data_IF_396201106625
#
_entry.id   IF_396201106625
#
_cell.length_a   1.000
_cell.length_b   1.000
_cell.length_c   1.000
_cell.angle_alpha   90.00
_cell.angle_beta   90.00
_cell.angle_gamma   90.00
#
_symmetry.space_group_name_H-M   'P 1'
#
loop_
_entity.id
_entity.type
_entity.pdbx_description
1 polymer ?
#
# COMPACT_ATOMS: atom_id res chain seq x y z
N UNK A 1 12.08 -13.13 9.62
CA UNK A 1 12.02 -12.32 10.37
C UNK A 1 10.53 -11.89 11.20
N UNK A 2 10.53 -11.30 12.34
CA UNK A 2 9.36 -11.63 12.53
C UNK A 2 8.65 -10.25 12.34
N UNK A 3 7.66 -10.60 11.95
CA UNK A 3 7.05 -9.77 11.32
C UNK A 3 6.49 -8.14 12.12
N UNK A 4 5.97 -8.36 13.16
CA UNK A 4 6.26 -7.17 14.06
C UNK A 4 7.64 -6.31 14.11
N UNK A 5 8.33 -7.02 14.08
CA UNK A 5 10.05 -6.54 14.26
C UNK A 5 10.48 -5.55 13.04
N UNK A 6 9.47 -6.09 11.83
CA UNK A 6 9.87 -5.29 10.97
C UNK A 6 9.11 -3.85 10.20
N UNK A 7 8.30 -4.47 10.94
CA UNK A 7 7.08 -3.15 11.05
C UNK A 7 7.53 -1.55 12.39
N UNK A 8 8.25 -2.25 13.53
CA UNK A 8 8.67 -1.33 14.15
C UNK A 8 10.48 -0.63 13.37
N UNK A 9 10.68 -1.41 12.53
CA UNK A 9 11.37 -1.25 12.00
C UNK A 9 11.39 -0.06 11.13
N UNK A 10 10.39 0.14 10.50
CA UNK A 10 9.90 1.15 9.45
C UNK A 10 9.47 2.49 10.42
N UNK A 11 9.31 2.80 11.78
CA UNK A 11 9.08 3.87 12.24
C UNK A 11 10.67 3.96 13.07
N UNK A 12 11.30 3.07 13.20
CA UNK A 12 12.93 3.53 13.46
C UNK A 12 13.80 4.12 12.32
N UNK A 13 13.49 3.83 11.31
CA UNK A 13 13.84 4.68 9.33
C UNK A 13 13.23 6.19 9.94
N UNK A 14 11.81 6.50 10.10
CA UNK A 14 11.43 7.64 10.40
C UNK A 14 11.59 8.39 11.68
N UNK A 15 12.06 8.28 12.68
CA UNK A 15 12.87 8.63 13.66
C UNK A 15 14.31 8.78 13.26
N UNK A 16 15.14 8.16 13.28
CA UNK A 16 16.72 8.21 12.49
C UNK A 16 16.37 9.68 11.32
N UNK A 17 15.31 9.25 10.28
CA UNK A 17 15.26 10.93 9.28
C UNK A 17 14.92 11.88 10.12
N UNK A 18 14.17 11.68 11.23
CA UNK A 18 13.91 13.04 11.86
C UNK A 18 15.34 13.76 12.92
N UNK A 19 16.61 12.89 12.49
CA UNK A 19 17.48 12.92 13.63
C UNK A 19 17.76 12.86 15.13
N UNK A 20 16.62 11.85 14.77
CA UNK A 20 16.17 11.33 17.05
C UNK A 20 15.07 12.30 17.48
N UNK A 21 14.40 13.26 16.88
CA UNK A 21 13.00 14.14 17.17
C UNK A 21 12.05 13.25 17.06
N UNK A 22 11.67 12.74 18.26
CA UNK A 22 10.08 11.94 18.15
C UNK A 22 8.79 12.73 18.05
N UNK A 23 8.96 13.64 18.31
CA UNK A 23 7.72 15.03 18.21
C UNK A 23 8.32 15.19 16.40
N UNK A 24 9.06 15.74 16.04
CA UNK A 24 9.24 16.00 14.39
C UNK A 24 8.53 14.61 13.88
N UNK A 25 9.04 13.33 14.09
CA UNK A 25 8.82 12.49 13.22
C UNK A 25 7.52 11.48 13.57
N UNK A 26 6.61 11.92 14.57
CA UNK A 26 5.07 12.22 14.59
C UNK A 26 3.87 12.68 13.63
N UNK A 27 5.08 13.98 12.96
CA UNK A 27 4.40 14.60 12.02
C UNK A 27 5.02 14.13 10.33
N UNK A 28 5.60 13.45 10.28
CA UNK A 28 6.54 12.31 9.16
C UNK A 28 5.79 11.98 8.13
N UNK A 29 6.13 11.53 7.42
CA UNK A 29 5.69 10.45 5.78
C UNK A 29 6.15 9.60 5.75
N UNK A 30 5.46 8.50 6.10
CA UNK A 30 6.46 7.26 5.52
C UNK A 30 5.55 6.80 4.25
N UNK A 31 6.60 6.66 3.37
CA UNK A 31 6.18 5.64 1.86
C UNK A 31 6.54 4.26 2.21
N UNK A 32 5.58 3.43 1.81
CA UNK A 32 5.54 1.97 1.57
C UNK A 32 5.83 1.66 -0.16
N UNK A 33 6.50 1.20 -0.17
CA UNK A 33 6.89 0.45 -1.82
C UNK A 33 5.83 -0.83 -1.89
N UNK A 34 5.92 -0.83 -3.29
CA UNK A 34 5.44 -2.76 -3.44
C UNK A 34 4.15 -3.13 -2.46
N UNK A 35 3.37 -2.27 -1.91
CA UNK A 35 2.85 -3.06 -1.32
C UNK A 35 1.81 -4.17 -2.07
N UNK A 36 1.13 -3.77 -3.33
CA UNK A 36 0.77 -5.71 -4.07
C UNK A 36 1.80 -6.57 -3.69
N UNK A 37 3.23 -6.52 -3.11
CA UNK A 37 3.66 -7.44 -2.91
C UNK A 37 3.18 -8.36 -2.14
N UNK A 38 2.59 -7.92 -1.10
CA UNK A 38 1.87 -8.39 0.18
C UNK A 38 0.39 -8.60 0.27
N UNK A 39 0.09 -8.72 -1.00
CA UNK A 39 -1.82 -8.77 -1.22
C UNK A 39 -1.68 -10.50 -0.97
N UNK A 40 -2.86 -10.97 -0.48
CA UNK A 40 -3.10 -12.26 0.20
C UNK A 40 -3.67 -12.80 -1.53
N UNK A 41 -2.63 -14.48 -1.95
CA UNK A 41 -2.71 -14.89 -2.98
C UNK A 41 -3.93 -15.80 -2.69
N UNK A 42 -5.05 -16.05 -3.86
CA UNK A 42 -6.04 -16.37 -3.68
C UNK A 42 -6.02 -18.28 -3.98
N UNK A 43 -4.55 -18.54 -4.70
CA UNK A 43 -4.59 -20.14 -4.84
C UNK A 43 -3.74 -20.61 -4.25
N UNK A 44 -3.64 -20.71 -2.66
CA UNK A 44 -3.31 -22.19 -2.25
C UNK A 44 -4.46 -22.41 -0.57
N UNK A 45 -5.40 -23.33 -1.31
CA UNK A 45 -5.71 -24.37 -0.32
C UNK A 45 -5.12 -25.05 0.16
N UNK A 46 -3.62 -25.28 0.03
CA UNK A 46 -2.54 -25.79 0.87
C UNK A 46 -2.69 -25.25 2.15
N UNK A 47 -2.79 -25.98 3.33
CA UNK A 47 -2.80 -25.88 4.76
C UNK A 47 -1.60 -25.16 5.57
N UNK A 48 -0.77 -24.38 4.57
CA UNK A 48 0.22 -23.94 5.21
C UNK A 48 -0.26 -21.83 5.43
N UNK A 49 -0.68 -22.01 6.36
CA UNK A 49 -0.84 -20.09 6.46
C UNK A 49 0.26 -19.17 5.67
N UNK A 50 -0.50 -18.67 4.40
CA UNK A 50 0.43 -17.78 4.04
C UNK A 50 1.25 -16.48 5.08
N UNK A 51 1.96 -16.75 5.90
CA UNK A 51 2.90 -16.01 6.69
C UNK A 51 3.43 -14.81 6.11
N UNK A 52 3.37 -14.57 4.76
CA UNK A 52 4.07 -13.87 4.24
C UNK A 52 2.77 -12.39 3.88
N UNK A 53 1.45 -12.80 3.05
CA UNK A 53 0.68 -11.58 2.74
C UNK A 53 -0.04 -11.21 3.75
N UNK A 54 -1.02 -11.50 4.17
CA UNK A 54 -2.48 -11.22 5.43
C UNK A 54 -1.16 -10.65 7.12
N UNK A 55 -0.53 -11.16 7.31
CA UNK A 55 0.09 -11.01 8.34
C UNK A 55 0.86 -10.29 8.63
N UNK A 56 1.90 -9.39 7.39
CA UNK A 56 2.12 -8.12 6.94
C UNK A 56 0.89 -7.31 7.18
N UNK A 57 0.18 -7.22 6.29
CA UNK A 57 -0.58 -6.49 6.09
C UNK A 57 -1.43 -5.94 7.47
N UNK A 58 -1.93 -6.82 8.26
CA UNK A 58 -2.71 -6.88 10.02
C UNK A 58 -1.22 -6.13 10.44
N UNK A 59 0.19 -6.24 10.56
CA UNK A 59 0.98 -5.65 11.35
C UNK A 59 0.95 -3.99 11.08
N UNK A 60 1.05 -4.13 9.76
CA UNK A 60 0.66 -2.49 8.97
C UNK A 60 -0.22 -1.83 9.81
N UNK A 61 -1.47 -2.65 10.15
CA UNK A 61 -2.72 -2.03 10.53
C UNK A 61 -2.50 -1.43 11.92
N UNK A 62 -1.81 -1.85 12.98
CA UNK A 62 -1.73 -1.25 13.97
C UNK A 62 -1.02 -0.18 14.00
N UNK A 63 -0.09 0.53 12.74
CA UNK A 63 0.79 1.42 13.09
C UNK A 63 -0.48 2.48 11.84
N UNK A 64 -1.20 2.18 10.86
CA UNK A 64 -2.05 2.73 10.20
C UNK A 64 -3.40 3.46 10.78
N UNK A 65 -3.45 2.56 12.12
CA UNK A 65 -4.85 3.07 13.09
C UNK A 65 -4.43 3.95 13.92
N UNK A 66 -3.26 4.30 14.13
CA UNK A 66 -3.10 5.02 15.50
C UNK A 66 -2.75 4.66 16.21
N UNK A 67 -1.72 4.68 16.99
CA UNK A 67 -1.28 4.27 18.21
C UNK A 67 0.06 4.60 18.65
N UNK A 68 0.36 4.50 19.67
CA UNK A 68 1.55 4.40 20.52
C UNK A 68 2.56 3.31 20.49
N UNK A 69 3.56 3.35 19.37
CA UNK A 69 4.47 2.23 19.59
C UNK A 69 5.37 2.18 20.44
N UNK A 70 6.05 0.99 20.98
CA UNK A 70 7.65 1.30 21.66
C UNK A 70 8.13 1.06 20.78
N UNK A 71 9.51 1.19 20.27
CA UNK A 71 10.14 1.14 19.70
C UNK A 71 12.00 0.68 20.13
N UNK A 72 12.93 -0.35 19.74
CA UNK A 72 14.24 -0.28 20.37
C UNK A 72 15.00 0.70 19.73
N UNK A 73 15.75 1.35 20.37
CA UNK A 73 16.29 2.53 19.78
C UNK A 73 17.77 1.86 18.66
N UNK A 74 18.04 1.01 18.66
CA UNK A 74 19.19 0.43 17.98
C UNK A 74 18.05 -0.96 16.75
N UNK A 75 16.63 -1.20 17.20
CA UNK A 75 16.59 -2.05 15.90
C UNK A 75 16.12 -3.81 16.95
N UNK A 76 15.95 -4.25 16.21
CA UNK A 76 15.96 -5.71 16.24
C UNK A 76 14.69 -6.27 17.55
N UNK A 77 15.27 -7.21 18.45
CA UNK A 77 14.14 -7.78 20.08
C UNK A 77 14.30 -6.59 20.58
N UNK A 78 13.25 -6.69 21.07
CA UNK A 78 12.92 -5.89 22.48
C UNK A 78 14.16 -7.18 23.29
N UNK A 79 14.73 -6.08 24.49
CA UNK A 79 15.10 -6.63 25.80
C UNK A 79 14.53 -6.27 26.84
N UNK A 80 14.20 -7.09 27.81
CA UNK A 80 13.67 -6.68 29.15
C UNK A 80 14.18 -5.56 29.85
N UNK A 81 15.21 -5.19 29.89
CA UNK A 81 16.01 -4.29 30.50
C UNK A 81 16.21 -3.02 29.64
N UNK A 82 15.65 -2.76 28.04
CA UNK A 82 16.14 -1.67 27.59
C UNK A 82 15.08 -1.25 27.25
N UNK A 83 15.99 0.45 27.35
CA UNK A 83 14.78 1.61 26.92
C UNK A 83 14.33 1.92 25.61
N UNK A 84 12.70 1.40 25.33
CA UNK A 84 11.84 1.90 24.11
C UNK A 84 11.62 3.24 23.84
N UNK A 85 11.86 3.60 22.53
CA UNK A 85 11.70 4.83 22.06
C UNK A 85 9.74 4.52 21.92
N UNK A 86 8.98 5.48 22.35
CA UNK A 86 7.84 6.04 22.03
C UNK A 86 6.94 6.89 21.55
N UNK A 87 6.64 6.04 20.12
CA UNK A 87 5.91 7.08 19.21
C UNK A 87 4.47 7.34 18.72
N UNK A 88 4.06 7.79 18.56
CA UNK A 88 2.61 7.96 18.23
C UNK A 88 2.75 8.17 16.85
N UNK A 89 1.82 7.09 15.86
CA UNK A 89 1.63 6.92 15.02
C UNK A 89 0.29 7.84 14.37
N UNK A 90 -0.34 8.48 15.06
CA UNK A 90 -1.56 9.02 14.84
C UNK A 90 -1.80 10.05 13.48
N UNK A 91 -0.88 10.78 13.79
CA UNK A 91 -0.55 11.61 12.60
C UNK A 91 0.43 11.81 11.70
N UNK A 92 1.45 10.66 11.58
CA UNK A 92 2.24 10.02 10.51
C UNK A 92 1.42 9.95 9.00
N UNK A 93 1.47 10.86 7.80
CA UNK A 93 1.02 10.32 6.94
C UNK A 93 1.83 8.85 6.21
N UNK A 94 0.63 7.80 5.70
CA UNK A 94 1.27 6.84 5.38
C UNK A 94 0.99 6.87 3.58
N UNK A 95 1.74 6.55 2.64
CA UNK A 95 1.64 6.52 1.17
C UNK A 95 1.88 5.29 1.42
N UNK A 96 0.79 4.44 0.50
CA UNK A 96 1.30 2.90 -0.30
C UNK A 96 1.36 2.79 -1.71
N UNK A 97 2.34 2.81 -2.21
CA UNK A 97 2.45 2.77 -3.63
C UNK A 97 2.79 0.89 -4.03
N UNK A 98 2.38 0.65 -5.02
CA UNK A 98 2.87 -0.48 -5.93
C UNK A 98 2.10 -0.70 -7.38
N UNK A 99 2.60 -1.31 -8.14
CA UNK A 99 2.24 -1.77 -9.49
C UNK A 99 0.72 -2.56 -9.77
N UNK A 100 0.49 -3.69 -8.98
CA UNK A 100 -1.07 -4.00 -8.64
C UNK A 100 -1.06 -4.48 -10.26
N UNK A 101 -0.29 -5.22 -10.79
CA UNK A 101 -0.64 -6.46 -11.57
C UNK A 101 -1.77 -6.91 -11.83
N UNK A 102 -2.42 -7.02 -12.78
CA UNK A 102 -3.74 -7.27 -12.98
C UNK A 102 -4.67 -7.17 -12.15
N UNK A 103 -4.71 -5.81 -11.26
CA UNK A 103 -6.35 -4.96 -11.17
C UNK A 103 -6.69 -4.36 -12.06
N UNK A 104 -6.55 -4.36 -13.25
CA UNK A 104 -6.72 -3.67 -14.43
C UNK A 104 -8.11 -5.03 -14.75
N UNK A 105 -7.60 -6.34 -14.51
CA UNK A 105 -8.51 -6.95 -15.14
C UNK A 105 -9.29 -7.06 -14.06
N UNK A 106 -9.73 -7.13 -12.93
CA UNK A 106 -10.55 -7.28 -12.02
C UNK A 106 -11.20 -6.41 -12.35
N UNK A 107 -10.89 -5.13 -12.36
CA UNK A 107 -11.98 -3.80 -12.52
C UNK A 107 -12.96 -4.03 -13.80
N UNK A 108 -12.25 -4.25 -14.90
CA UNK A 108 -13.16 -4.67 -16.45
C UNK A 108 -13.57 -6.03 -16.11
N UNK A 109 -13.86 -7.08 -15.31
CA UNK A 109 -14.59 -8.43 -14.92
C UNK A 109 -15.63 -7.59 -14.36
N UNK A 110 -15.57 -6.87 -12.86
CA UNK A 110 -16.86 -6.13 -13.03
C UNK A 110 -17.49 -4.94 -13.39
N UNK A 111 -16.59 -4.56 -14.37
CA UNK A 111 -17.51 -3.15 -15.28
C UNK A 111 -18.16 -4.12 -16.48
N UNK A 112 -17.65 -5.18 -17.26
CA UNK A 112 -18.40 -5.69 -17.57
C UNK A 112 -19.10 -6.78 -17.31
N UNK A 113 -19.72 -7.59 -16.06
CA UNK A 113 -20.70 -8.15 -16.16
C UNK A 113 -21.98 -7.03 -15.62
N UNK A 114 -21.53 -5.79 -15.67
CA UNK A 114 -22.67 -4.49 -15.17
C UNK A 114 -23.76 -5.03 -16.35
N UNK A 115 -23.22 -5.30 -17.80
CA UNK A 115 -23.55 -4.85 -19.18
C UNK A 115 -24.36 -6.05 -19.38
N UNK A 116 -24.72 -7.45 -18.68
CA UNK A 116 -25.43 -8.53 -18.54
C UNK A 116 -27.03 -8.23 -18.34
N UNK A 117 -27.84 -6.98 -18.36
CA UNK A 117 -29.03 -6.79 -18.81
C UNK A 117 -29.50 -7.07 -20.17
N UNK A 118 -30.57 -7.31 -20.18
CA UNK A 118 -31.99 -7.61 -21.55
C UNK A 118 -31.17 -6.44 -22.17
N UNK A 119 -30.90 -5.92 -23.53
CA UNK A 119 -30.66 -4.66 -24.11
C UNK A 119 -29.24 -3.91 -24.29
N UNK A 120 -28.18 -4.49 -23.77
CA UNK A 120 -27.03 -3.57 -23.94
C UNK A 120 -26.07 -4.67 -25.37
N UNK A 121 -26.44 -3.31 -25.99
CA UNK A 121 -25.39 -3.74 -27.93
C UNK A 121 -24.23 -4.14 -27.51
N UNK A 122 -23.91 -4.94 -28.12
CA UNK A 122 -22.46 -6.00 -27.88
C UNK A 122 -21.47 -4.62 -28.95
N UNK A 123 -21.13 -3.81 -27.86
CA UNK A 123 -19.92 -3.13 -28.07
C UNK A 123 -19.40 -4.40 -28.50
N UNK A 124 -18.50 -4.50 -29.44
CA UNK A 124 -17.13 -4.69 -29.75
C UNK A 124 -16.25 -4.35 -29.13
N UNK A 125 -14.63 -5.29 -28.92
CA UNK A 125 -14.06 -4.64 -27.66
C UNK A 125 -13.24 -3.64 -28.46
N UNK A 126 -13.58 -2.40 -27.80
CA UNK A 126 -13.06 -1.22 -27.56
C UNK A 126 -11.65 -1.59 -26.64
N UNK A 127 -11.01 -1.86 -27.22
CA UNK A 127 -9.56 -1.01 -26.11
C UNK A 127 -9.96 -0.09 -24.88
N UNK A 128 -10.46 -0.57 -24.18
CA UNK A 128 -10.31 -0.04 -23.08
C UNK A 128 -9.31 0.37 -22.41
N UNK A 129 -8.76 1.90 -22.62
CA UNK A 129 -7.30 2.01 -21.94
C UNK A 129 -6.84 1.59 -20.50
N UNK A 130 -5.89 0.99 -19.91
CA UNK A 130 -5.84 0.38 -18.49
C UNK A 130 -5.75 1.20 -18.05
N UNK A 131 -5.00 2.71 -17.88
CA UNK A 131 -5.39 3.89 -17.38
C UNK A 131 -6.90 4.18 -17.10
N UNK A 132 -8.22 4.53 -18.39
CA UNK A 132 -9.00 4.59 -17.72
C UNK A 132 -10.25 3.74 -16.98
N UNK A 133 -9.22 2.20 -16.93
CA UNK A 133 -9.95 0.98 -16.24
C UNK A 133 -9.40 1.71 -14.42
N UNK A 134 -8.50 1.86 -14.66
CA UNK A 134 -7.65 2.11 -12.96
C UNK A 134 -8.11 3.36 -12.48
N UNK A 135 -9.01 4.13 -13.09
CA UNK A 135 -9.55 5.13 -12.42
C UNK A 135 -10.52 5.04 -11.97
N UNK A 136 -11.35 3.42 -12.40
CA UNK A 136 -12.56 3.14 -11.92
C UNK A 136 -12.50 1.94 -10.74
N UNK A 137 -11.27 2.27 -9.61
CA UNK A 137 -11.11 0.93 -8.71
C UNK A 137 -11.80 1.79 -7.61
N UNK A 138 -12.44 0.59 -7.10
CA UNK A 138 -13.23 -0.05 -6.16
C UNK A 138 -12.86 -0.49 -4.96
N UNK A 139 -13.06 -0.33 -3.62
CA UNK A 139 -11.89 -1.11 -2.68
C UNK A 139 -12.28 -2.63 -2.60
N UNK A 140 -13.67 -3.33 -3.29
CA UNK A 140 -13.74 -4.39 -3.52
C UNK A 140 -13.11 -4.79 -4.62
N UNK A 141 -12.26 -3.61 -5.63
CA UNK A 141 -11.64 -4.49 -6.68
C UNK A 141 -10.33 -5.01 -5.78
N UNK A 142 -9.90 -3.69 -5.06
CA UNK A 142 -8.18 -4.47 -4.17
C UNK A 142 -8.49 -5.46 -3.24
N UNK A 143 -9.70 -5.82 -2.65
CA UNK A 143 -9.95 -6.98 -1.81
C UNK A 143 -9.66 -7.87 -2.69
N UNK A 144 -10.71 -8.00 -3.49
CA UNK A 144 -9.86 -8.99 -5.11
C UNK A 144 -9.13 -9.46 -5.20
N UNK A 145 -8.06 -8.34 -5.47
CA UNK A 145 -6.68 -8.32 -5.72
C UNK A 145 -5.92 -8.95 -4.52
N UNK A 146 -6.54 -9.14 -3.12
CA UNK A 146 -6.07 -9.57 -2.07
C UNK A 146 -5.33 -8.88 -1.08
N UNK A 147 -6.05 -7.50 -0.91
CA UNK A 147 -5.40 -6.86 0.39
C UNK A 147 -6.84 -7.01 1.21
N UNK A 148 -6.37 -7.09 2.41
CA UNK A 148 -7.81 -7.23 3.31
C UNK A 148 -8.51 -6.08 3.23
N UNK A 149 -10.11 -6.22 3.44
CA UNK A 149 -10.36 -5.16 4.33
C UNK A 149 -10.55 -4.03 4.95
N UNK A 150 -10.13 -4.59 6.05
CA UNK A 150 -9.55 -3.46 7.19
C UNK A 150 -8.44 -2.97 6.34
N UNK A 151 -7.69 -3.35 5.82
CA UNK A 151 -5.83 -2.55 5.34
C UNK A 151 -6.87 -1.23 4.02
N UNK A 152 -8.00 -1.90 3.29
CA UNK A 152 -8.49 -1.02 2.12
C UNK A 152 -9.18 0.05 3.07
N UNK A 153 -9.78 -0.34 4.47
CA UNK A 153 -10.44 1.08 4.60
C UNK A 153 -9.56 1.90 5.60
N UNK A 154 -8.52 1.49 5.66
CA UNK A 154 -7.21 2.61 6.15
C UNK A 154 -6.46 3.56 5.41
N UNK A 155 -6.51 3.14 4.34
CA UNK A 155 -6.11 3.74 2.89
C UNK A 155 -7.50 4.39 1.94
N UNK A 156 -8.26 5.32 2.52
CA UNK A 156 -9.44 5.63 1.70
C UNK A 156 -9.13 6.56 0.37
N UNK A 157 -7.92 7.33 0.29
CA UNK A 157 -7.80 7.97 -1.18
C UNK A 157 -7.09 7.05 -1.60
N UNK A 158 -7.47 6.76 -2.68
CA UNK A 158 -6.62 5.90 -4.31
C UNK A 158 -6.36 6.77 -5.20
N UNK A 159 -5.25 6.53 -5.50
CA UNK A 159 -4.66 7.45 -6.98
C UNK A 159 -4.19 6.94 -7.71
N UNK A 160 -3.81 7.12 -9.09
CA UNK A 160 -3.26 6.54 -10.32
C UNK A 160 -2.18 7.27 -10.73
N UNK A 161 -0.80 6.74 -10.99
CA UNK A 161 -0.03 7.84 -12.00
C UNK A 161 -0.71 6.88 -12.99
N UNK A 162 -0.29 8.35 -14.04
CA UNK A 162 -0.85 8.43 -15.57
C UNK A 162 0.76 7.56 -16.63
N UNK A 163 0.97 6.88 -17.64
CA UNK A 163 1.58 6.61 -18.40
C UNK A 163 2.42 7.94 -18.92
N UNK A 164 3.35 7.72 -19.02
CA UNK A 164 4.16 9.24 -19.22
C UNK A 164 4.33 8.59 -20.97
N UNK A 165 4.27 10.32 -21.31
CA UNK A 165 4.53 10.13 -23.09
C UNK A 165 6.24 10.65 -23.38
N UNK A 166 5.96 10.88 -24.38
CA UNK A 166 7.51 11.53 -24.80
C UNK A 166 8.08 13.02 -24.24
N UNK A 167 6.99 13.95 -23.95
CA UNK A 167 6.84 15.29 -23.64
C UNK A 167 7.54 14.96 -22.28
N UNK A 168 6.45 14.35 -21.45
CA UNK A 168 6.86 13.94 -20.12
C UNK A 168 7.89 13.61 -19.35
N UNK A 169 8.78 12.60 -20.31
CA UNK A 169 10.01 11.78 -20.45
C UNK A 169 11.13 13.14 -20.52
N UNK A 170 10.73 13.85 -21.53
CA UNK A 170 11.80 15.21 -21.54
C UNK A 170 11.82 15.96 -20.36
N UNK A 171 10.44 16.00 -19.51
CA UNK A 171 10.59 16.90 -18.73
C UNK A 171 11.48 16.58 -17.79
N UNK A 172 11.05 15.68 -17.31
CA UNK A 172 11.80 14.66 -16.03
C UNK A 172 12.94 14.71 -16.74
N UNK A 173 13.57 14.54 -17.69
CA UNK A 173 15.02 14.79 -17.43
C UNK A 173 15.57 16.00 -17.44
N UNK A 174 14.95 17.28 -17.84
CA UNK A 174 15.26 19.00 -17.99
C UNK A 174 14.60 19.75 -16.45
N UNK A 175 13.65 19.24 -15.68
CA UNK A 175 12.94 20.03 -14.96
C UNK A 175 13.47 20.06 -13.49
N UNK A 176 13.48 18.87 -12.82
CA UNK A 176 13.99 18.60 -11.78
C UNK A 176 15.32 19.13 -11.26
N UNK A 177 15.54 19.87 -9.92
CA UNK A 177 16.77 19.88 -9.58
C UNK A 177 17.63 19.33 -9.36
N UNK A 178 17.29 17.86 -9.77
CA UNK A 178 18.13 17.12 -9.88
C UNK A 178 18.30 15.53 -10.78
N UNK A 179 17.89 16.55 -11.97
CA UNK A 179 17.45 15.60 -13.61
C UNK A 179 18.87 15.26 -13.56
#
# INVERSE_FOLDING_TARGET
GYVGEDVENILLKLINAADGDIERAQVGIIYVDEIDKIARKAENLSITRDVSGEGVQQALLKILEGTVASVPPTGGRKHPQQELLQIDTTNILFICGGAFVGLDKIIADRVGNKGVGFNSEIAGPTSVDENDLLRQVLPQDLNAFGMIPEFVGRTPVVTQTQALDEDDLVSILTEPKNA
#
